data_IF_983362860577
#
_entry.id   IF_983362860577
#
_cell.length_a   1.000
_cell.length_b   1.000
_cell.length_c   1.000
_cell.angle_alpha   90.00
_cell.angle_beta   90.00
_cell.angle_gamma   90.00
#
_symmetry.space_group_name_H-M   'P 1'
#
loop_
_entity.id
_entity.type
_entity.pdbx_description
1 polymer ?
#
# COMPACT_ATOMS: atom_id res chain seq x y z
N UNK A 1 7.56 21.02 21.81
CA UNK A 1 5.83 20.14 21.38
C UNK A 1 5.88 20.52 19.62
N UNK A 2 6.21 21.63 18.96
CA UNK A 2 5.62 21.60 17.47
C UNK A 2 6.65 20.51 16.59
N UNK A 3 7.17 19.82 16.51
CA UNK A 3 7.91 18.87 16.13
C UNK A 3 7.44 17.63 16.55
N UNK A 4 6.80 17.43 17.58
CA UNK A 4 6.01 15.90 18.14
C UNK A 4 4.74 16.34 16.85
N UNK A 5 3.76 17.23 17.11
CA UNK A 5 2.29 17.15 16.97
C UNK A 5 2.37 17.23 15.36
N UNK A 6 4.23 17.27 14.28
CA UNK A 6 4.02 17.28 12.99
C UNK A 6 3.87 16.16 12.58
N UNK A 7 4.29 14.90 13.79
CA UNK A 7 5.29 14.34 13.53
C UNK A 7 4.09 13.17 13.52
N UNK A 8 3.39 13.13 14.61
CA UNK A 8 1.82 12.22 14.41
C UNK A 8 1.43 12.80 13.66
N UNK A 9 0.89 14.29 13.45
CA UNK A 9 0.19 14.21 12.19
C UNK A 9 0.51 13.65 10.70
N UNK A 10 2.12 13.27 10.58
CA UNK A 10 2.10 12.97 9.11
C UNK A 10 2.01 11.25 9.36
N UNK A 11 2.23 10.74 10.36
CA UNK A 11 1.88 9.29 10.51
C UNK A 11 -0.02 9.12 10.43
N UNK A 12 -0.47 10.43 11.07
CA UNK A 12 -2.16 9.31 11.06
C UNK A 12 -2.49 9.84 9.26
N UNK A 13 -1.77 10.74 8.74
CA UNK A 13 -1.75 10.81 7.22
C UNK A 13 -1.21 9.49 6.62
N UNK A 14 -0.53 9.39 6.85
CA UNK A 14 0.48 8.20 6.17
C UNK A 14 -1.04 6.76 6.34
N UNK A 15 -1.05 7.24 7.43
CA UNK A 15 -1.92 5.54 8.07
C UNK A 15 -3.29 5.95 7.04
N UNK A 16 -3.78 6.67 7.48
CA UNK A 16 -5.38 7.26 6.51
C UNK A 16 -5.02 6.94 4.72
N UNK A 17 -4.01 7.52 4.28
CA UNK A 17 -3.41 7.12 2.80
C UNK A 17 -3.74 5.59 2.38
N UNK A 18 -2.84 5.23 3.47
CA UNK A 18 -2.40 3.37 3.58
C UNK A 18 -3.87 2.65 3.64
N UNK A 19 -4.68 3.31 4.36
CA UNK A 19 -6.09 2.54 4.72
C UNK A 19 -6.94 3.02 3.42
N UNK A 20 -7.13 3.61 2.54
CA UNK A 20 -7.36 3.96 1.17
C UNK A 20 -7.20 3.06 0.29
N UNK A 21 -5.94 2.81 0.10
CA UNK A 21 -5.28 2.29 -0.90
C UNK A 21 -5.79 0.60 -0.72
N UNK A 22 -5.39 0.18 0.44
CA UNK A 22 -5.97 -0.82 0.92
C UNK A 22 -7.31 -1.33 1.10
N UNK A 23 -8.22 -0.48 0.97
CA UNK A 23 -9.61 -0.74 0.27
C UNK A 23 -9.68 -1.18 -0.99
N UNK A 24 -9.02 -0.51 -1.71
CA UNK A 24 -9.10 -0.88 -3.28
C UNK A 24 -8.66 -2.75 -3.59
N UNK A 25 -8.29 -2.51 -2.62
CA UNK A 25 -8.35 -4.45 -2.54
C UNK A 25 -9.17 -5.62 -1.52
N UNK A 26 -10.24 -4.21 -0.69
CA UNK A 26 -10.69 -5.31 0.09
C UNK A 26 -9.89 -5.99 1.41
N UNK A 27 -8.93 -5.06 1.84
CA UNK A 27 -8.12 -5.59 3.05
C UNK A 27 -9.21 -5.58 4.07
N UNK A 28 -9.31 -6.85 4.96
CA UNK A 28 -10.15 -6.61 6.32
C UNK A 28 -9.79 -5.41 6.92
N UNK A 29 -10.90 -4.85 7.46
CA UNK A 29 -10.89 -3.22 8.23
C UNK A 29 -10.07 -3.98 9.80
N UNK A 30 -9.76 -4.81 10.33
CA UNK A 30 -9.26 -5.04 11.49
C UNK A 30 -7.79 -5.18 11.18
N UNK A 31 -7.42 -5.84 9.75
CA UNK A 31 -6.15 -5.59 9.58
C UNK A 31 -5.03 -4.47 10.10
N UNK A 32 -4.10 -4.96 10.95
CA UNK A 32 -2.85 -3.92 11.50
C UNK A 32 -1.99 -3.45 10.69
N UNK A 33 -1.76 -2.18 10.14
CA UNK A 33 -0.96 -1.71 9.47
C UNK A 33 0.66 -1.73 10.52
N UNK A 34 1.49 -2.42 9.91
CA UNK A 34 2.81 -2.59 10.70
C UNK A 34 3.66 -1.86 9.97
N UNK A 35 4.30 -0.95 8.71
CA UNK A 35 4.83 -0.50 8.16
C UNK A 35 3.75 0.51 7.10
N UNK A 36 5.05 1.62 6.63
CA UNK A 36 4.50 2.53 5.54
C UNK A 36 5.40 2.57 4.87
N UNK A 37 5.60 2.73 3.21
CA UNK A 37 6.96 3.18 2.96
C UNK A 37 6.39 3.39 1.94
N UNK A 38 6.88 4.68 1.23
CA UNK A 38 6.95 5.63 -0.14
C UNK A 38 8.25 5.66 -0.87
N UNK A 39 8.16 4.84 -1.99
CA UNK A 39 8.99 5.06 -3.11
C UNK A 39 8.33 5.40 -4.32
N UNK A 40 8.99 6.76 -4.80
CA UNK A 40 8.50 7.82 -5.96
C UNK A 40 7.06 7.92 -5.81
N UNK A 41 5.95 7.35 -6.66
CA UNK A 41 4.57 7.47 -6.68
C UNK A 41 4.42 5.98 -6.08
N UNK A 42 4.97 5.07 -5.58
CA UNK A 42 4.43 3.59 -5.08
C UNK A 42 4.42 4.14 -3.19
N UNK A 43 3.36 3.56 -2.51
CA UNK A 43 3.01 3.50 -1.73
C UNK A 43 2.86 1.88 -1.10
N UNK A 44 4.30 1.17 0.03
CA UNK A 44 3.92 -0.23 0.14
C UNK A 44 3.54 -0.25 1.45
N UNK A 45 2.38 -1.54 1.62
CA UNK A 45 1.96 -1.31 2.92
C UNK A 45 1.83 -2.73 3.54
N UNK A 46 2.89 -3.07 4.66
CA UNK A 46 3.07 -4.08 5.42
C UNK A 46 1.77 -4.24 6.17
N UNK A 47 0.90 -4.78 6.62
CA UNK A 47 -0.12 -5.55 6.96
C UNK A 47 0.04 -6.74 8.04
N UNK A 48 -0.82 -7.33 9.10
CA UNK A 48 -0.82 -8.46 9.80
C UNK A 48 -2.92 -8.47 9.79
N UNK A 49 -3.08 -9.36 8.99
CA UNK A 49 -4.53 -9.73 9.07
C UNK A 49 -4.53 -11.04 9.81
N UNK A 50 -5.17 -10.96 10.88
CA UNK A 50 -5.73 -11.65 11.61
C UNK A 50 -6.60 -12.94 11.11
N UNK A 51 -6.43 -14.29 11.26
CA UNK A 51 -7.17 -15.35 10.46
C UNK A 51 -7.10 -15.43 9.41
N UNK A 52 -6.15 -14.62 8.36
CA UNK A 52 -5.94 -15.29 6.85
C UNK A 52 -5.01 -16.06 7.04
N UNK A 53 -5.23 -17.00 6.03
CA UNK A 53 -3.90 -17.91 5.94
C UNK A 53 -2.74 -17.85 5.93
N UNK A 54 -2.35 -16.69 5.08
CA UNK A 54 -1.16 -15.43 4.97
C UNK A 54 -1.13 -14.14 6.29
N UNK A 55 -0.59 -14.35 7.85
CA UNK A 55 -1.42 -13.19 8.10
C UNK A 55 -0.83 -11.95 7.88
N UNK A 56 0.62 -12.43 7.02
CA UNK A 56 1.24 -10.77 6.52
C UNK A 56 1.50 -10.67 5.51
N UNK A 57 1.10 -9.33 4.84
CA UNK A 57 0.91 -9.03 4.21
C UNK A 57 1.50 -8.21 3.24
N UNK A 58 2.47 -7.56 2.12
CA UNK A 58 3.05 -6.61 2.07
C UNK A 58 2.27 -6.23 0.42
N UNK A 59 2.05 -5.18 0.47
CA UNK A 59 1.20 -4.49 -0.36
C UNK A 59 1.53 -3.30 -0.99
N UNK A 60 1.71 -3.28 -2.29
CA UNK A 60 2.37 -1.90 -3.13
C UNK A 60 1.47 -1.31 -3.88
N UNK A 61 1.16 0.15 -4.00
CA UNK A 61 -0.11 0.56 -4.70
C UNK A 61 0.82 1.56 -5.28
N UNK A 62 0.23 1.69 -6.48
CA UNK A 62 0.37 3.06 -7.59
C UNK A 62 -0.70 4.36 -7.51
N UNK A 63 -0.47 5.20 -7.38
CA UNK A 63 -2.03 6.65 -7.95
C UNK A 63 -2.13 6.34 -9.10
N UNK A 64 -3.23 6.51 -9.91
CA UNK A 64 -3.97 5.90 -11.08
C UNK A 64 -3.72 7.94 -11.80
N UNK A 65 -3.23 8.05 -12.71
CA UNK A 65 -3.20 9.15 -13.16
C UNK A 65 -4.94 9.86 -13.77
N UNK A 66 -4.80 11.43 -13.95
CA UNK A 66 -6.59 10.97 -14.61
C UNK A 66 -6.72 10.30 -16.07
N UNK A 67 -6.23 9.91 -16.59
CA UNK A 67 -6.38 9.59 -18.21
C UNK A 67 -6.41 7.89 -17.27
N UNK A 68 -6.12 7.02 -16.83
CA UNK A 68 -5.73 6.05 -16.46
C UNK A 68 -7.75 6.06 -15.86
N UNK A 69 -7.81 6.47 -14.86
CA UNK A 69 -9.13 6.53 -14.28
C UNK A 69 -10.40 6.70 -14.90
N UNK A 70 -9.93 7.27 -16.20
CA UNK A 70 -11.39 7.57 -17.03
C UNK A 70 -11.02 6.29 -17.71
N UNK A 71 -10.05 6.02 -18.72
CA UNK A 71 -10.02 5.02 -18.96
C UNK A 71 -10.72 3.17 -18.25
N UNK A 72 -10.24 3.40 -16.83
CA UNK A 72 -10.75 2.17 -16.14
C UNK A 72 -12.18 2.94 -16.04
N UNK A 73 -13.11 3.85 -15.98
CA UNK A 73 -14.39 4.20 -15.81
C UNK A 73 -15.15 3.65 -16.92
N UNK A 74 -14.66 3.98 -18.14
CA UNK A 74 -15.01 3.50 -19.85
C UNK A 74 -15.01 2.06 -19.97
N UNK A 75 -14.19 1.19 -19.41
CA UNK A 75 -14.08 -0.17 -19.15
C UNK A 75 -15.29 -0.44 -18.26
N UNK A 76 -15.85 0.21 -16.89
CA UNK A 76 -17.06 -0.03 -16.25
C UNK A 76 -15.87 -1.20 -14.91
N UNK A 77 -14.82 -0.75 -14.73
CA UNK A 77 -13.98 -1.31 -14.07
C UNK A 77 -13.94 -0.86 -12.73
N UNK A 78 -14.21 0.52 -12.49
CA UNK A 78 -14.84 1.50 -11.40
C UNK A 78 -13.38 2.61 -11.27
N UNK A 79 -13.79 3.31 -10.27
CA UNK A 79 -13.27 4.95 -10.18
C UNK A 79 -12.00 4.65 -9.33
N UNK A 80 -11.50 3.58 -9.21
CA UNK A 80 -10.51 3.09 -7.76
C UNK A 80 -9.31 4.20 -8.56
N UNK A 81 -8.87 4.94 -6.90
CA UNK A 81 -7.89 6.14 -6.96
C UNK A 81 -6.47 5.75 -7.47
N UNK A 82 -6.32 4.11 -6.39
CA UNK A 82 -5.30 3.51 -6.54
C UNK A 82 -5.21 1.88 -6.98
N UNK A 83 -4.15 1.80 -8.11
CA UNK A 83 -4.20 0.33 -8.36
C UNK A 83 -2.98 -0.52 -7.47
N UNK A 84 -3.04 -1.88 -7.14
CA UNK A 84 -2.65 -2.57 -6.78
C UNK A 84 -1.08 -2.95 -7.75
N UNK A 85 0.06 -3.14 -7.45
CA UNK A 85 1.06 -2.94 -8.40
C UNK A 85 1.94 -4.10 -8.25
N UNK A 86 1.83 -4.79 -6.98
CA UNK A 86 2.53 -5.77 -6.23
C UNK A 86 2.30 -6.18 -4.76
N UNK A 87 2.05 -7.70 -4.68
CA UNK A 87 1.62 -8.32 -3.35
C UNK A 87 2.58 -9.81 -2.82
N UNK A 88 3.03 -9.74 -2.01
CA UNK A 88 3.38 -10.44 -1.07
C UNK A 88 2.65 -11.27 0.22
N UNK A 89 2.49 -12.97 0.54
CA UNK A 89 2.08 -12.94 1.76
C UNK A 89 2.94 -13.65 2.55
N UNK A 90 2.98 -13.73 3.71
CA UNK A 90 3.61 -14.59 4.17
C UNK A 90 3.17 -15.04 5.75
N UNK A 91 3.09 -16.25 5.94
CA UNK A 91 3.18 -16.82 7.33
C UNK A 91 3.71 -16.43 8.60
N UNK A 92 4.86 -15.95 8.27
CA UNK A 92 5.79 -15.35 9.69
C UNK A 92 5.86 -13.71 9.83
N UNK A 93 5.82 -13.47 11.27
CA UNK A 93 6.28 -11.73 10.41
C UNK A 93 8.08 -11.91 10.51
N UNK A 94 8.71 -12.41 11.17
CA UNK A 94 10.00 -12.15 10.00
C UNK A 94 10.65 -12.20 8.83
N UNK A 95 9.46 -12.50 8.11
CA UNK A 95 9.92 -12.55 6.40
C UNK A 95 9.50 -11.19 6.51
N UNK A 96 9.01 -10.02 6.94
CA UNK A 96 8.45 -8.60 6.22
C UNK A 96 9.60 -8.06 5.86
N UNK A 97 10.38 -7.90 6.73
CA UNK A 97 11.88 -7.03 5.88
C UNK A 97 12.27 -7.12 5.16
N UNK A 98 12.44 -8.66 4.32
CA UNK A 98 12.49 -9.12 3.28
C UNK A 98 11.92 -8.96 2.24
N UNK A 99 10.22 -9.06 2.42
CA UNK A 99 9.34 -8.70 1.35
C UNK A 99 9.26 -7.07 1.07
N UNK A 100 9.65 -6.17 2.37
CA UNK A 100 9.38 -4.88 1.96
C UNK A 100 10.64 -4.80 1.25
N UNK A 101 11.78 -5.30 1.28
CA UNK A 101 13.07 -5.54 0.26
C UNK A 101 12.53 -5.55 -0.92
N UNK A 102 12.04 -6.53 -1.14
CA UNK A 102 11.60 -6.53 -2.73
C UNK A 102 10.34 -5.75 -3.49
N UNK A 103 9.58 -5.91 -2.78
CA UNK A 103 8.69 -4.68 -2.50
C UNK A 103 9.07 -3.31 -3.34
N UNK A 104 10.44 -2.61 -1.98
CA UNK A 104 11.00 -1.88 -2.46
C UNK A 104 11.80 -1.55 -3.77
N UNK A 105 12.15 -2.28 -4.30
CA UNK A 105 13.18 -2.37 -5.73
C UNK A 105 12.48 -2.85 -6.85
N UNK A 106 10.71 -3.46 -6.50
CA UNK A 106 10.11 -3.25 -7.48
C UNK A 106 9.29 -2.02 -7.77
N UNK A 107 9.40 -1.33 -6.55
CA UNK A 107 8.62 0.20 -6.74
C UNK A 107 9.76 1.25 -7.26
N UNK A 108 10.47 0.78 -7.04
CA UNK A 108 11.65 1.61 -8.09
C UNK A 108 11.82 1.38 -9.43
N UNK A 109 11.67 0.09 -10.13
CA UNK A 109 11.24 -0.72 -11.51
C UNK A 109 10.22 0.32 -11.90
N UNK A 110 9.12 0.08 -11.49
CA UNK A 110 7.94 0.77 -11.68
C UNK A 110 8.05 2.30 -11.45
N UNK A 111 8.43 2.77 -11.08
CA UNK A 111 8.67 4.37 -10.99
C UNK A 111 9.46 4.82 -12.29
N UNK A 112 10.54 4.08 -12.46
CA UNK A 112 11.20 4.23 -13.95
C UNK A 112 10.69 4.26 -14.79
N UNK A 113 9.41 3.58 -15.16
CA UNK A 113 8.91 2.92 -16.19
C UNK A 113 7.51 4.28 -16.54
N UNK A 114 6.91 5.26 -15.61
CA UNK A 114 5.74 5.90 -15.19
C UNK A 114 6.18 6.87 -15.29
#
# INVERSE_FOLDING_TARGET
MAAVDQTARKTALQERIARRALATINTPANARILAVVRTGTVITVATHQPGEPFPYCIDSFRLLTPTERADDADLGLGSHEWTLTDQYGAQDADRIPVLLGYARTFATTVTLAA
#
